data_IF_233059104382
#
_entry.id   IF_233059104382
#
_cell.length_a   1.000
_cell.length_b   1.000
_cell.length_c   1.000
_cell.angle_alpha   90.00
_cell.angle_beta   90.00
_cell.angle_gamma   90.00
#
_symmetry.space_group_name_H-M   'P 1'
#
loop_
_entity.id
_entity.type
_entity.pdbx_description
1 polymer ?
#
# COMPACT_ATOMS: atom_id res chain seq x y z
N UNK A 1 8.21 17.63 -2.84
CA UNK A 1 8.09 18.55 -3.88
C UNK A 1 7.41 17.68 -5.11
N UNK A 2 6.14 17.79 -5.93
CA UNK A 2 6.15 17.02 -7.49
C UNK A 2 6.78 17.94 -7.74
N UNK A 3 7.17 16.88 -9.31
CA UNK A 3 7.86 18.12 -10.62
C UNK A 3 6.83 18.98 -11.19
N UNK A 4 5.46 18.94 -10.42
CA UNK A 4 4.25 19.82 -11.34
C UNK A 4 3.74 21.19 -10.28
N UNK A 5 4.42 21.17 -9.18
CA UNK A 5 3.96 22.14 -8.09
C UNK A 5 3.09 21.64 -7.06
N UNK A 6 1.79 21.94 -6.09
CA UNK A 6 0.77 21.96 -5.42
C UNK A 6 -0.15 21.16 -6.41
N UNK A 7 -0.58 19.84 -5.86
CA UNK A 7 -1.17 18.66 -6.19
C UNK A 7 -2.69 19.18 -5.11
N UNK A 8 -3.45 19.78 -5.87
CA UNK A 8 -5.06 19.71 -5.42
C UNK A 8 -5.52 18.35 -5.46
N UNK A 9 -6.42 17.88 -4.38
CA UNK A 9 -6.74 16.96 -4.14
C UNK A 9 -8.14 17.02 -4.53
N UNK A 10 -8.86 15.96 -5.64
CA UNK A 10 -10.02 15.47 -5.22
C UNK A 10 -11.05 15.84 -3.96
N UNK A 11 -11.92 16.06 -4.11
CA UNK A 11 -12.72 16.31 -2.89
C UNK A 11 -12.82 14.76 -1.87
N UNK A 12 -12.29 14.65 -0.88
CA UNK A 12 -12.31 13.46 -0.55
C UNK A 12 -13.64 12.69 -0.44
N UNK A 13 -13.70 11.55 -0.53
CA UNK A 13 -14.94 10.43 -0.26
C UNK A 13 -15.47 10.88 1.00
N UNK A 14 -16.66 10.93 1.57
CA UNK A 14 -17.30 11.66 2.35
C UNK A 14 -17.43 10.55 3.82
N UNK A 15 -16.70 9.88 3.77
CA UNK A 15 -16.12 8.91 4.90
C UNK A 15 -14.87 7.75 4.25
N UNK A 16 -14.52 7.10 5.21
CA UNK A 16 -13.65 6.17 5.30
C UNK A 16 -14.64 4.71 3.85
N UNK A 17 -13.91 4.22 2.77
CA UNK A 17 -14.37 3.11 2.18
C UNK A 17 -14.19 2.28 3.28
N UNK A 18 -15.21 0.89 3.23
CA UNK A 18 -15.80 -0.03 3.66
C UNK A 18 -14.64 -1.15 3.62
N UNK A 19 -14.34 -1.49 4.59
CA UNK A 19 -12.92 -2.90 4.87
C UNK A 19 -13.34 -3.93 4.30
N UNK A 20 -12.25 -4.37 3.60
CA UNK A 20 -12.46 -5.73 2.72
C UNK A 20 -11.81 -6.90 3.75
N UNK A 21 -12.08 -8.25 3.23
CA UNK A 21 -11.10 -9.09 3.50
C UNK A 21 -10.82 -10.20 1.79
N UNK A 22 -9.43 -10.66 2.50
CA UNK A 22 -9.12 -11.35 1.02
C UNK A 22 -8.66 -12.43 1.76
N UNK A 23 -8.85 -13.86 1.14
CA UNK A 23 -8.15 -14.97 0.52
C UNK A 23 -6.88 -14.83 0.20
N UNK A 24 -5.68 -15.38 1.21
CA UNK A 24 -4.32 -15.59 0.51
C UNK A 24 -4.49 -17.02 -0.08
N UNK A 25 -3.82 -16.98 -1.34
CA UNK A 25 -2.95 -18.03 -1.53
C UNK A 25 -2.63 -19.36 -1.28
N UNK A 26 -2.39 -20.29 -2.05
CA UNK A 26 -1.89 -20.75 -1.18
C UNK A 26 0.05 -21.10 -1.64
N UNK A 27 0.63 -20.79 -0.92
CA UNK A 27 2.31 -20.89 -1.08
C UNK A 27 2.84 -22.02 -2.30
N UNK A 28 3.20 -20.98 -3.27
CA UNK A 28 3.90 -21.91 -4.02
C UNK A 28 5.13 -22.94 -3.76
N UNK A 29 5.39 -23.96 -4.81
CA UNK A 29 5.86 -24.83 -4.51
C UNK A 29 7.57 -24.45 -3.77
N UNK A 30 8.42 -25.09 -2.75
CA UNK A 30 9.42 -23.90 -2.62
C UNK A 30 9.46 -22.92 -1.69
N UNK A 31 8.71 -22.14 -1.25
CA UNK A 31 8.20 -20.86 -1.05
C UNK A 31 7.52 -21.47 0.62
N UNK A 32 7.75 -20.55 1.80
CA UNK A 32 7.19 -20.34 2.77
C UNK A 32 5.90 -20.56 2.86
N UNK A 33 5.27 -20.95 4.00
CA UNK A 33 3.69 -20.90 3.75
C UNK A 33 3.60 -19.40 5.01
N UNK A 34 2.49 -18.69 4.56
CA UNK A 34 2.23 -17.66 5.20
C UNK A 34 1.01 -18.28 6.48
N UNK A 35 1.68 -17.41 7.95
CA UNK A 35 1.42 -17.39 8.99
C UNK A 35 -0.26 -17.24 9.16
N UNK A 36 -0.70 -16.57 8.37
CA UNK A 36 -2.20 -16.01 8.15
C UNK A 36 -2.89 -16.48 7.05
N UNK A 37 -4.58 -16.33 7.36
CA UNK A 37 -5.34 -17.50 6.21
C UNK A 37 -5.62 -16.33 5.87
N UNK A 38 -6.25 -15.01 6.35
CA UNK A 38 -6.13 -13.92 5.32
C UNK A 38 -5.98 -12.49 5.66
N UNK A 39 -5.86 -11.57 5.05
CA UNK A 39 -6.21 -10.14 4.90
C UNK A 39 -7.16 -9.49 4.86
N UNK A 40 -6.99 -8.49 6.00
CA UNK A 40 -8.20 -7.28 6.25
C UNK A 40 -8.03 -5.85 5.35
N UNK A 41 -8.29 -5.29 4.84
CA UNK A 41 -8.10 -4.32 4.21
C UNK A 41 -8.65 -2.96 4.77
N UNK A 42 -7.97 -1.85 5.28
CA UNK A 42 -8.49 -0.81 5.53
C UNK A 42 -7.99 0.45 4.92
N UNK A 43 -9.33 1.77 4.81
CA UNK A 43 -8.56 2.98 4.89
C UNK A 43 -8.91 3.92 5.62
N UNK A 44 -7.29 4.29 5.15
CA UNK A 44 -7.07 5.42 6.59
C UNK A 44 -6.61 6.80 5.80
N UNK A 45 -6.91 8.21 6.82
CA UNK A 45 -6.55 9.11 6.60
C UNK A 45 -5.32 9.86 7.74
N UNK A 46 -4.28 10.72 7.21
CA UNK A 46 -3.76 11.04 8.56
C UNK A 46 -4.42 10.93 9.80
N UNK A 47 -5.63 11.59 9.70
CA UNK A 47 -6.64 12.15 10.72
C UNK A 47 -6.82 10.60 11.58
N UNK A 48 -7.06 9.94 10.73
CA UNK A 48 -8.05 8.75 11.27
C UNK A 48 -6.59 7.85 11.89
N UNK A 49 -5.42 7.72 11.11
CA UNK A 49 -3.94 7.17 11.67
C UNK A 49 -3.53 7.29 12.89
N UNK A 50 -3.60 8.85 13.40
CA UNK A 50 -3.23 9.76 14.44
C UNK A 50 -4.13 9.44 16.02
N UNK A 51 -5.45 8.34 15.87
CA UNK A 51 -5.93 8.17 16.78
C UNK A 51 -5.71 6.81 16.80
N UNK A 52 -4.89 5.66 16.25
CA UNK A 52 -4.31 4.81 16.57
C UNK A 52 -2.90 4.62 17.16
N UNK A 53 -2.95 4.65 17.96
CA UNK A 53 -1.29 4.00 18.88
C UNK A 53 -0.51 3.57 18.35
N UNK A 54 0.76 4.26 18.15
CA UNK A 54 1.58 3.56 17.11
C UNK A 54 1.85 3.28 15.85
N UNK A 55 0.61 3.50 15.22
CA UNK A 55 0.24 3.02 13.94
C UNK A 55 1.62 4.14 12.71
N UNK A 56 1.16 5.59 13.09
CA UNK A 56 1.76 6.40 12.45
C UNK A 56 3.83 6.39 12.68
N UNK A 57 3.88 5.89 13.52
CA UNK A 57 5.45 5.75 13.98
C UNK A 57 5.81 4.23 13.48
N UNK A 58 4.72 3.13 13.11
CA UNK A 58 5.55 1.97 12.94
C UNK A 58 5.11 2.13 11.13
N UNK A 59 4.43 2.66 10.37
CA UNK A 59 5.12 3.05 8.98
C UNK A 59 5.99 4.25 8.95
N UNK A 60 5.99 5.37 9.12
CA UNK A 60 7.11 5.91 9.29
C UNK A 60 8.61 5.00 9.33
N UNK A 61 8.69 4.05 10.14
CA UNK A 61 10.13 3.41 11.08
C UNK A 61 10.31 2.23 9.01
N UNK A 62 8.75 1.44 9.11
CA UNK A 62 8.79 0.55 7.93
C UNK A 62 9.69 1.72 6.69
N UNK A 63 8.89 2.80 6.52
CA UNK A 63 9.62 3.68 5.01
C UNK A 63 10.49 3.90 5.23
N UNK A 64 10.89 5.12 6.78
CA UNK A 64 12.20 5.19 6.31
C UNK A 64 13.51 4.20 6.26
N UNK A 65 13.28 3.12 6.55
CA UNK A 65 13.95 2.10 6.40
C UNK A 65 14.22 1.01 4.87
N UNK A 66 12.76 1.51 4.39
CA UNK A 66 12.99 1.43 2.61
C UNK A 66 13.95 2.81 2.06
N UNK A 67 13.53 3.60 2.65
CA UNK A 67 14.14 4.59 1.84
C UNK A 67 15.73 4.55 2.21
N UNK A 68 16.58 4.61 3.50
CA UNK A 68 17.72 3.93 3.97
C UNK A 68 18.14 2.64 3.08
N UNK A 69 17.62 1.79 2.76
CA UNK A 69 18.07 0.73 1.95
C UNK A 69 18.43 1.36 0.17
N UNK A 70 17.43 2.42 -0.18
CA UNK A 70 18.39 2.66 -1.37
C UNK A 70 18.01 2.47 -2.55
N UNK A 71 16.59 0.91 -2.41
CA UNK A 71 16.59 0.24 -3.79
C UNK A 71 15.50 0.16 -4.55
N UNK A 72 13.94 0.89 -4.03
CA UNK A 72 12.93 1.03 -4.34
C UNK A 72 12.45 2.29 -4.11
N UNK A 73 12.96 3.14 -3.40
CA UNK A 73 12.09 4.65 -3.47
C UNK A 73 13.37 5.34 -3.69
N UNK A 74 13.21 6.07 -4.58
CA UNK A 74 13.74 7.81 -5.31
C UNK A 74 13.94 8.58 -3.95
N UNK A 75 13.43 8.45 -3.24
CA UNK A 75 14.26 9.54 -1.80
C UNK A 75 15.13 9.08 -1.59
N UNK A 76 15.66 10.03 -1.45
CA UNK A 76 17.11 9.96 -0.60
C UNK A 76 17.18 11.10 1.15
N UNK A 77 17.42 10.21 1.75
CA UNK A 77 17.44 11.20 2.97
C UNK A 77 19.10 11.50 2.70
N UNK A 78 18.62 13.51 2.53
CA UNK A 78 19.41 14.48 1.97
C UNK A 78 20.51 15.04 3.58
N UNK A 79 20.98 13.97 3.75
CA UNK A 79 22.31 14.67 4.60
C UNK A 79 21.93 13.98 5.78
N UNK A 80 21.05 12.95 6.36
CA UNK A 80 20.93 12.40 7.50
C UNK A 80 19.94 11.61 7.24
N UNK A 81 19.13 11.14 8.40
CA UNK A 81 17.83 10.44 8.35
C UNK A 81 17.18 11.11 7.86
N UNK A 82 15.83 9.66 7.04
CA UNK A 82 14.39 10.72 6.53
C UNK A 82 13.68 10.76 7.52
N UNK A 83 13.15 12.01 7.67
CA UNK A 83 12.63 12.77 8.44
C UNK A 83 10.81 12.39 8.28
N UNK A 84 10.19 12.22 9.75
CA UNK A 84 8.88 11.87 10.14
C UNK A 84 7.87 12.68 9.22
N UNK A 85 8.47 14.60 9.00
CA UNK A 85 7.46 15.37 8.57
C UNK A 85 7.42 15.38 7.04
N UNK A 86 8.76 14.44 6.41
CA UNK A 86 8.95 14.25 5.14
C UNK A 86 7.89 12.94 4.65
N UNK A 87 7.82 12.34 5.21
CA UNK A 87 7.36 10.54 5.22
C UNK A 87 6.00 11.18 5.50
N UNK A 88 4.77 12.30 6.55
CA UNK A 88 3.77 12.84 5.93
C UNK A 88 3.61 12.85 5.10
N UNK A 89 4.12 14.25 4.61
CA UNK A 89 3.66 15.15 4.25
C UNK A 89 3.79 14.17 2.37
N UNK A 90 4.54 13.12 2.04
CA UNK A 90 4.44 12.43 1.02
C UNK A 90 3.68 11.45 1.42
N UNK A 91 3.84 10.58 2.16
CA UNK A 91 2.83 9.26 2.26
C UNK A 91 1.53 9.34 2.71
N UNK A 92 1.19 9.57 3.62
CA UNK A 92 -0.26 10.20 3.98
C UNK A 92 -0.77 11.50 3.64
N UNK A 93 -0.32 11.58 2.29
CA UNK A 93 -0.46 13.29 1.13
C UNK A 93 -2.02 12.72 0.85
N UNK A 94 -2.38 11.10 0.54
CA UNK A 94 -3.58 10.80 0.21
C UNK A 94 -4.25 10.03 1.32
N UNK A 95 -5.07 9.33 0.51
CA UNK A 95 -5.56 7.84 1.17
C UNK A 95 -4.57 6.86 1.46
N UNK A 96 -4.43 6.50 1.92
CA UNK A 96 -3.81 4.95 2.88
C UNK A 96 -4.63 4.20 2.94
N UNK A 97 -3.95 2.85 2.83
CA UNK A 97 -4.74 1.50 2.85
C UNK A 97 -3.80 0.30 3.95
N UNK A 98 -4.45 0.34 4.67
CA UNK A 98 -3.44 -0.61 5.16
C UNK A 98 -4.36 -2.21 5.42
N UNK A 99 -3.24 -3.17 5.30
CA UNK A 99 -3.61 -4.31 5.02
C UNK A 99 -3.05 -5.54 6.66
N UNK A 100 -4.17 -6.37 7.46
CA UNK A 100 -3.78 -6.61 9.10
C UNK A 100 -3.96 -8.17 8.30
N UNK A 101 -3.21 -9.22 8.70
CA UNK A 101 -3.16 -10.07 8.76
C UNK A 101 -3.93 -11.31 9.67
N UNK A 102 -5.17 -11.55 9.30
CA UNK A 102 -6.00 -12.79 10.03
C UNK A 102 -5.52 -14.05 10.03
N UNK A 103 -5.30 -14.50 11.37
CA UNK A 103 -5.26 -15.90 12.21
C UNK A 103 -6.64 -16.41 12.16
N UNK A 104 -6.88 -18.12 10.68
CA UNK A 104 -8.19 -18.92 11.18
C UNK A 104 -8.66 -18.81 9.44
N UNK A 105 -9.88 -18.98 9.75
CA UNK A 105 -10.54 -19.42 8.48
C UNK A 105 -10.79 -17.60 7.76
N UNK A 106 -10.47 -17.67 6.38
CA UNK A 106 -11.24 -16.92 5.63
C UNK A 106 -12.49 -16.53 5.39
N UNK A 107 -13.30 -17.51 6.00
CA UNK A 107 -14.91 -17.49 5.48
C UNK A 107 -15.03 -17.04 3.94
N UNK A 108 -16.47 -16.57 3.59
CA UNK A 108 -16.58 -16.25 2.13
C UNK A 108 -15.36 -15.29 1.51
N UNK A 109 -14.51 -14.84 1.96
CA UNK A 109 -13.38 -14.25 1.10
C UNK A 109 -12.90 -14.99 -0.21
N UNK A 110 -13.15 -14.09 -1.05
CA UNK A 110 -11.91 -14.76 -2.11
C UNK A 110 -10.51 -14.26 -2.65
N UNK A 111 -9.87 -14.64 -3.10
CA UNK A 111 -8.35 -14.47 -3.29
C UNK A 111 -8.55 -13.45 -4.40
N UNK A 112 -9.67 -13.26 -6.07
CA UNK A 112 -9.80 -12.42 -6.97
C UNK A 112 -10.62 -11.64 -6.64
N UNK A 113 -11.56 -11.28 -5.99
CA UNK A 113 -12.79 -10.54 -5.32
C UNK A 113 -12.40 -10.09 -4.08
N UNK A 114 -12.96 -8.62 -3.72
CA UNK A 114 -12.97 -8.35 -2.81
C UNK A 114 -14.29 -8.34 -2.02
N UNK A 115 -14.10 -9.12 -0.40
CA UNK A 115 -15.68 -9.19 -0.28
C UNK A 115 -15.26 -8.13 1.44
N UNK A 116 -16.63 -7.57 1.42
CA UNK A 116 -16.50 -6.47 2.72
C UNK A 116 -17.03 -6.98 3.42
N UNK A 117 -16.09 -6.22 4.79
CA UNK A 117 -16.40 -7.02 6.04
C UNK A 117 -16.75 -5.86 6.61
N UNK A 118 -17.23 -6.26 8.29
CA UNK A 118 -17.30 -4.86 9.15
C UNK A 118 -16.44 -5.13 10.60
N UNK A 119 -15.48 -6.21 10.49
CA UNK A 119 -14.71 -6.63 11.48
C UNK A 119 -13.53 -5.19 11.16
N UNK A 120 -13.30 -4.43 12.23
CA UNK A 120 -12.63 -3.20 12.63
C UNK A 120 -11.49 -3.71 12.23
N UNK A 121 -10.52 -2.58 12.62
CA UNK A 121 -8.77 -2.73 12.53
C UNK A 121 -8.31 -3.25 14.06
N UNK A 122 -8.92 -2.70 14.92
CA UNK A 122 -8.71 -3.05 16.61
C UNK A 122 -9.28 -5.03 16.57
N UNK A 123 -10.58 -5.25 16.19
CA UNK A 123 -10.63 -6.37 15.84
C UNK A 123 -9.74 -7.16 15.14
N UNK A 124 -9.41 -6.89 14.00
CA UNK A 124 -8.40 -7.50 13.26
C UNK A 124 -7.34 -7.54 14.15
N UNK A 125 -6.33 -6.60 14.75
CA UNK A 125 -5.32 -6.74 14.88
C UNK A 125 -5.35 -7.49 16.29
N UNK A 126 -6.52 -8.06 17.10
CA UNK A 126 -6.72 -8.74 18.02
C UNK A 126 -5.68 -8.39 18.91
N UNK A 127 -5.52 -7.86 19.51
CA UNK A 127 -4.41 -7.25 20.88
C UNK A 127 -2.81 -7.21 20.30
N UNK A 128 -2.53 -7.59 18.95
CA UNK A 128 -1.59 -8.17 17.96
C UNK A 128 -0.54 -6.22 18.42
N UNK A 129 0.48 -6.63 18.39
CA UNK A 129 1.80 -5.26 17.61
C UNK A 129 1.42 -5.14 16.15
N UNK A 130 1.66 -3.89 15.98
CA UNK A 130 1.77 -3.66 14.37
C UNK A 130 2.97 -4.29 13.44
N UNK A 131 4.24 -4.69 14.01
CA UNK A 131 5.11 -5.53 13.64
C UNK A 131 4.53 -6.76 13.30
N UNK A 132 3.69 -7.74 14.21
CA UNK A 132 2.43 -8.69 13.87
C UNK A 132 2.06 -8.74 12.96
N UNK A 133 1.09 -7.93 12.70
CA UNK A 133 -0.03 -8.20 11.97
C UNK A 133 0.03 -7.15 10.86
N UNK A 134 0.78 -6.08 10.93
CA UNK A 134 0.43 -5.04 9.99
C UNK A 134 1.41 -6.06 8.47
N UNK A 135 0.53 -6.34 7.60
CA UNK A 135 1.21 -7.26 6.47
C UNK A 135 2.12 -6.34 5.51
N UNK A 136 1.17 -5.12 5.44
CA UNK A 136 2.07 -4.15 4.28
C UNK A 136 0.74 -2.79 3.99
N UNK A 137 0.82 -1.40 3.50
CA UNK A 137 0.45 -0.55 3.08
C UNK A 137 1.38 0.00 1.97
N UNK A 138 -0.09 0.81 1.75
CA UNK A 138 0.20 1.63 0.09
C UNK A 138 -0.85 2.98 0.38
N UNK A 139 -0.50 3.97 -0.49
CA UNK A 139 -0.80 5.14 -0.61
C UNK A 139 -1.50 5.15 -1.66
N UNK A 140 -2.44 5.74 -2.15
CA UNK A 140 -3.75 5.98 -3.47
C UNK A 140 -3.73 7.77 -2.95
N UNK A 141 -2.46 8.90 -4.04
CA UNK A 141 -2.75 10.19 -4.33
C UNK A 141 -2.92 10.39 -5.84
N UNK A 142 -3.52 11.88 -6.07
CA UNK A 142 -3.38 12.26 -7.48
C UNK A 142 -1.73 12.10 -7.75
N UNK A 143 -1.49 11.59 -9.25
CA UNK A 143 -0.07 11.64 -9.71
C UNK A 143 0.25 13.32 -10.45
N UNK A 144 -0.87 13.64 -10.93
CA UNK A 144 -0.65 14.73 -11.15
C UNK A 144 -1.90 15.95 -10.79
N UNK A 145 -1.24 17.43 -10.74
CA UNK A 145 -2.10 18.41 -10.45
C UNK A 145 -3.28 18.70 -11.20
N UNK A 146 -4.12 19.31 -11.30
CA UNK A 146 -5.59 19.92 -11.90
C UNK A 146 -6.14 19.32 -13.01
N UNK A 147 -6.40 19.07 -13.90
CA UNK A 147 -6.60 18.99 -15.08
C UNK A 147 -6.36 16.71 -15.55
N UNK A 148 -5.05 16.60 -14.78
CA UNK A 148 -5.30 14.83 -14.76
C UNK A 148 -4.96 14.54 -13.46
N UNK A 149 -6.22 15.11 -12.65
CA UNK A 149 -6.04 14.80 -11.53
C UNK A 149 -6.76 12.98 -11.00
N UNK A 150 -7.42 13.28 -11.97
CA UNK A 150 -8.54 11.48 -12.51
C UNK A 150 -7.35 10.58 -12.65
N UNK A 151 -6.16 10.86 -12.72
CA UNK A 151 -4.83 9.46 -12.63
C UNK A 151 -4.10 9.47 -11.11
N UNK A 152 -4.23 8.57 -10.84
CA UNK A 152 -3.58 8.49 -9.46
C UNK A 152 -2.15 8.08 -9.64
N UNK A 153 -1.21 7.36 -8.58
CA UNK A 153 -0.40 6.82 -8.30
C UNK A 153 -0.49 6.20 -6.96
N UNK A 154 0.16 5.09 -6.79
CA UNK A 154 0.45 4.21 -5.60
C UNK A 154 1.61 3.85 -5.45
N UNK A 155 2.35 3.87 -3.79
CA UNK A 155 3.34 3.05 -3.78
C UNK A 155 3.34 2.67 -2.25
N UNK A 156 3.40 0.91 -2.77
CA UNK A 156 3.61 0.04 -1.75
C UNK A 156 4.46 -0.65 -1.17
N UNK A 157 4.32 -0.69 0.53
CA UNK A 157 5.45 -1.01 1.80
C UNK A 157 4.70 -2.40 1.64
N UNK A 158 5.72 -3.26 2.21
CA UNK A 158 5.40 -4.84 2.81
C UNK A 158 6.69 -5.03 3.87
N UNK A 159 6.51 -4.65 4.78
CA UNK A 159 7.58 -4.79 6.12
C UNK A 159 8.61 -6.05 6.46
N UNK A 160 9.82 -6.00 6.61
CA UNK A 160 11.15 -6.88 6.41
C UNK A 160 10.22 -8.33 6.68
N UNK A 161 9.62 -8.51 8.05
CA UNK A 161 9.33 -9.77 8.62
C UNK A 161 8.01 -10.35 8.09
N UNK A 162 7.31 -9.53 7.18
CA UNK A 162 6.07 -10.00 5.97
C UNK A 162 6.31 -10.01 4.29
N UNK A 163 8.18 -10.18 4.52
CA UNK A 163 8.37 -10.37 3.06
C UNK A 163 8.17 -11.80 2.01
N UNK A 164 8.45 -11.91 1.42
CA UNK A 164 8.40 -13.60 0.87
C UNK A 164 7.33 -14.40 0.33
N UNK A 165 6.09 -13.88 1.36
CA UNK A 165 4.73 -14.94 1.40
C UNK A 165 3.81 -14.18 -0.04
N UNK A 166 4.32 -13.72 -0.61
CA UNK A 166 3.23 -13.15 -1.82
C UNK A 166 2.21 -12.35 -1.42
N UNK A 167 2.22 -11.43 -0.43
CA UNK A 167 1.38 -10.37 -0.73
C UNK A 167 0.89 -9.39 -1.11
N UNK A 168 1.95 -8.82 -2.13
CA UNK A 168 2.25 -7.95 -2.99
C UNK A 168 0.69 -8.06 -4.41
N UNK A 169 0.73 -9.47 -4.22
CA UNK A 169 -0.43 -9.73 -5.35
C UNK A 169 -1.65 -9.42 -4.49
N UNK A 170 -2.51 -9.65 -3.39
CA UNK A 170 -3.28 -9.46 -2.69
C UNK A 170 -3.43 -8.05 -2.37
N UNK A 171 -2.07 -7.02 -1.89
CA UNK A 171 -2.29 -4.98 -1.92
C UNK A 171 -2.69 -4.40 -3.52
N UNK A 172 -2.31 -5.58 -4.71
CA UNK A 172 -2.62 -4.78 -5.89
C UNK A 172 -4.02 -5.23 -6.14
N UNK A 173 -4.45 -6.73 -6.00
CA UNK A 173 -5.67 -6.48 -6.12
C UNK A 173 -6.88 -5.87 -4.96
N UNK A 174 -6.04 -5.53 -4.07
CA UNK A 174 -6.84 -4.30 -3.49
C UNK A 174 -7.45 -3.20 -3.77
N UNK A 175 -6.02 -2.97 -4.03
CA UNK A 175 -5.65 -1.20 -5.03
C UNK A 175 -6.50 -1.32 -6.22
N UNK A 176 -6.82 -2.14 -6.86
CA UNK A 176 -7.42 -1.95 -8.09
C UNK A 176 -8.88 -2.00 -7.86
N UNK A 177 -9.59 -3.00 -6.84
CA UNK A 177 -10.60 -2.79 -5.96
C UNK A 177 -11.16 -0.85 -5.77
N UNK A 178 -9.93 -0.46 -4.80
CA UNK A 178 -10.47 1.17 -4.12
C UNK A 178 -10.09 1.61 -5.00
N UNK A 179 -8.90 1.76 -5.70
CA UNK A 179 -8.43 3.41 -6.44
C UNK A 179 -9.81 3.69 -7.63
N UNK A 180 -10.87 3.38 -8.20
CA UNK A 180 -11.80 3.45 -8.80
C UNK A 180 -12.71 4.30 -7.92
N UNK A 181 -13.01 2.91 -6.83
CA UNK A 181 -14.08 4.05 -5.69
C UNK A 181 -13.50 4.88 -4.74
N UNK A 182 -12.30 5.32 -4.92
CA UNK A 182 -12.18 7.00 -4.84
C UNK A 182 -12.06 7.85 -5.74
N UNK A 183 -12.61 7.93 -6.75
CA UNK A 183 -12.92 8.13 -8.09
C UNK A 183 -11.61 8.54 -9.31
N UNK A 184 -10.95 7.53 -8.98
CA UNK A 184 -9.72 7.79 -10.17
C UNK A 184 -9.90 6.70 -11.17
N UNK A 185 -9.40 7.43 -12.40
CA UNK A 185 -9.84 6.49 -13.47
C UNK A 185 -9.11 5.99 -14.03
N UNK A 186 -7.89 6.24 -13.95
CA UNK A 186 -6.54 5.82 -14.44
C UNK A 186 -5.15 5.23 -13.01
N UNK A 187 -4.19 4.57 -13.31
CA UNK A 187 -3.38 4.82 -12.67
C UNK A 187 -2.06 4.97 -13.23
N UNK A 188 -0.94 5.51 -12.68
CA UNK A 188 0.38 5.44 -13.27
C UNK A 188 1.50 5.70 -12.39
N UNK A 189 2.17 4.24 -12.29
CA UNK A 189 3.56 3.62 -11.71
C UNK A 189 4.49 4.76 -12.24
N UNK A 190 5.33 5.40 -11.95
CA UNK A 190 6.49 6.42 -12.26
C UNK A 190 7.71 6.02 -12.43
N UNK A 191 7.82 4.94 -11.47
CA UNK A 191 9.17 4.28 -11.49
C UNK A 191 9.53 2.81 -10.76
N UNK A 192 9.31 1.71 -11.22
CA UNK A 192 9.91 0.65 -11.01
C UNK A 192 10.27 -0.54 -11.47
N UNK A 193 11.70 -0.71 -10.37
CA UNK A 193 12.48 -0.98 -10.75
C UNK A 193 12.81 -2.46 -10.82
N UNK A 194 13.45 -2.66 -12.18
CA UNK A 194 13.46 -3.81 -12.30
C UNK A 194 14.04 -5.27 -11.08
N UNK A 195 14.77 -4.76 -10.43
CA UNK A 195 16.04 -4.87 -9.17
C UNK A 195 14.94 -5.48 -7.87
N UNK A 196 13.72 -4.77 -7.89
CA UNK A 196 13.01 -5.43 -7.14
C UNK A 196 11.44 -6.03 -7.42
N UNK A 197 12.29 -7.32 -6.96
CA UNK A 197 11.36 -8.65 -7.42
C UNK A 197 9.91 -8.67 -6.28
N UNK A 198 10.33 -7.59 -5.49
CA UNK A 198 8.71 -7.88 -4.88
C UNK A 198 7.68 -6.40 -5.31
N UNK A 199 7.94 -5.87 -6.32
CA UNK A 199 7.30 -4.78 -6.86
C UNK A 199 6.92 -5.45 -7.82
N UNK A 200 7.70 -6.28 -8.78
CA UNK A 200 7.50 -6.93 -10.13
C UNK A 200 6.21 -7.55 -9.80
N UNK A 201 6.12 -8.08 -8.10
CA UNK A 201 5.32 -9.18 -7.96
C UNK A 201 3.28 -8.81 -7.86
N UNK A 202 3.42 -7.73 -7.56
CA UNK A 202 2.10 -6.71 -7.49
C UNK A 202 1.59 -6.77 -8.56
N UNK A 203 0.20 -7.98 -8.36
CA UNK A 203 -0.12 -8.56 -9.43
C UNK A 203 -0.99 -7.32 -10.38
N UNK A 204 -0.93 -5.56 -10.26
CA UNK A 204 -1.63 -4.83 -10.73
C UNK A 204 -0.46 -4.79 -12.19
N UNK A 205 0.30 -5.06 -12.00
CA UNK A 205 1.18 -4.91 -13.48
C UNK A 205 0.95 -6.19 -14.65
N UNK A 206 0.02 -6.85 -13.92
CA UNK A 206 -0.58 -7.90 -15.31
C UNK A 206 -2.16 -7.54 -15.49
N UNK A 207 -2.71 -6.80 -15.38
CA UNK A 207 -4.28 -6.35 -15.18
C UNK A 207 -4.60 -4.70 -15.89
N UNK A 208 -5.56 -4.96 -16.37
CA UNK A 208 -5.39 -3.87 -17.37
C UNK A 208 -6.44 -2.59 -16.95
N UNK A 209 -5.87 -1.73 -16.07
CA UNK A 209 -6.40 -0.49 -15.67
C UNK A 209 -5.41 -0.38 -17.10
N UNK A 210 -5.28 0.98 -17.64
CA UNK A 210 -4.23 1.40 -18.74
C UNK A 210 -3.11 1.96 -18.00
N UNK A 211 -2.26 1.25 -17.76
CA UNK A 211 -0.98 1.61 -17.35
C UNK A 211 -0.26 2.41 -18.96
N UNK A 212 -0.18 3.75 -18.66
CA UNK A 212 0.58 4.21 -18.84
C UNK A 212 2.14 4.53 -18.77
N UNK A 213 3.14 3.98 -18.82
CA UNK A 213 4.49 4.15 -18.99
C UNK A 213 5.20 3.08 -17.88
N UNK A 214 5.14 1.77 -18.42
CA UNK A 214 6.85 0.98 -17.70
C UNK A 214 8.34 2.15 -18.32
N UNK A 215 8.75 2.68 -17.18
CA UNK A 215 9.72 3.14 -17.64
C UNK A 215 10.54 1.80 -16.74
N UNK A 216 11.42 0.99 -16.94
CA UNK A 216 11.84 0.23 -16.23
C UNK A 216 13.49 1.22 -16.02
N UNK A 217 13.26 1.64 -15.03
CA UNK A 217 14.43 2.14 -14.37
C UNK A 217 15.53 1.02 -13.83
N UNK A 218 16.93 0.99 -13.78
CA UNK A 218 18.13 0.34 -12.92
C UNK A 218 18.37 1.27 -11.94
N UNK A 219 18.11 0.85 -10.93
CA UNK A 219 18.77 1.32 -9.44
C UNK A 219 20.91 1.29 -9.45
N UNK A 220 21.28 1.82 -10.28
CA UNK A 220 22.79 1.96 -10.33
C UNK A 220 23.18 2.99 -9.66
N UNK A 221 23.98 3.05 -9.01
CA UNK A 221 24.10 4.27 -8.19
C UNK A 221 25.83 4.47 -9.00
#
# INVERSE_FOLDING_TARGET
MSAYGAISHPAASSGPLASTIWKLPAARPGKPASPFGHLTIHHLTLSSAAHLEGLVDFTYRVFAEEVAQGTTYPQEASGGEYTREAFEAYFWAGDVFLAIGGIGDSGHASAEAASHTQTGMEEARAGRTWEECAIGFYYVKPNYPGRSSHICNAGFVVPPLHRQYGYGKTLGRSYLHYAPQLGYKASVFNLVYTSNVGSMSVSVFDSALYFIGKRSCSATH
#
